data_IF_861422570309
#
_entry.id   IF_861422570309
#
_cell.length_a   1.000
_cell.length_b   1.000
_cell.length_c   1.000
_cell.angle_alpha   90.00
_cell.angle_beta   90.00
_cell.angle_gamma   90.00
#
_symmetry.space_group_name_H-M   'P 1'
#
loop_
_entity.id
_entity.type
_entity.pdbx_description
1 polymer ?
#
# COMPACT_ATOMS: atom_id res chain seq x y z
N UNK A 1 -7.91 -2.33 2.82
CA UNK A 1 -6.42 -2.12 2.16
C UNK A 1 -5.78 -0.46 2.39
N UNK A 2 -6.15 0.67 1.82
CA UNK A 2 -5.39 1.83 2.43
C UNK A 2 -4.93 2.06 3.42
N UNK A 3 -5.73 1.93 4.62
CA UNK A 3 -5.33 1.78 6.01
C UNK A 3 -4.75 0.89 6.68
N UNK A 4 -4.45 -0.49 6.02
CA UNK A 4 -3.39 -1.23 6.00
C UNK A 4 -1.75 -0.41 5.61
N UNK A 5 -1.76 0.04 4.47
CA UNK A 5 -0.76 0.81 3.63
C UNK A 5 -0.14 1.68 4.85
N UNK A 6 -1.15 2.83 5.21
CA UNK A 6 -0.87 3.79 6.03
C UNK A 6 -0.22 3.75 7.39
N UNK A 7 -1.03 2.39 7.83
CA UNK A 7 -0.37 1.78 9.10
C UNK A 7 1.25 1.08 9.20
N UNK A 8 1.16 0.66 8.12
CA UNK A 8 3.15 0.70 7.63
C UNK A 8 4.07 1.78 7.57
N UNK A 9 3.41 2.45 6.37
CA UNK A 9 4.22 3.93 6.52
C UNK A 9 4.40 4.51 7.85
N UNK A 10 3.55 4.41 8.71
CA UNK A 10 3.42 5.32 10.06
C UNK A 10 4.54 4.67 10.78
N UNK A 11 4.41 3.44 10.89
CA UNK A 11 5.18 1.79 11.40
C UNK A 11 6.49 2.06 11.13
N UNK A 12 6.65 2.49 9.79
CA UNK A 12 8.12 2.37 9.18
C UNK A 12 8.70 4.02 9.35
N UNK A 13 7.90 4.66 9.56
CA UNK A 13 8.20 6.73 9.50
C UNK A 13 8.36 7.13 7.97
N UNK A 14 8.06 6.19 6.98
CA UNK A 14 8.04 6.43 5.42
C UNK A 14 7.19 7.35 5.11
N UNK A 15 6.95 8.05 4.18
CA UNK A 15 6.09 9.20 3.50
C UNK A 15 5.51 7.74 2.32
N UNK A 16 4.33 8.69 2.19
CA UNK A 16 3.53 8.34 0.68
C UNK A 16 4.23 8.27 -0.92
N UNK A 17 5.38 10.10 -0.25
CA UNK A 17 6.53 9.98 -1.56
C UNK A 17 7.27 8.92 -1.42
N UNK A 18 7.87 9.05 -0.50
CA UNK A 18 9.10 7.69 -0.20
C UNK A 18 8.81 6.12 -0.92
N UNK A 19 7.52 5.85 -0.22
CA UNK A 19 6.38 4.95 -1.50
C UNK A 19 6.74 4.39 -2.60
N UNK A 20 6.05 5.91 -3.35
CA UNK A 20 6.25 6.20 -4.75
C UNK A 20 7.57 6.04 -5.04
N UNK A 21 8.57 6.41 -4.85
CA UNK A 21 9.79 6.02 -5.30
C UNK A 21 9.88 5.18 -5.31
N UNK A 22 9.92 4.34 -4.00
CA UNK A 22 10.64 2.61 -4.10
C UNK A 22 9.30 1.70 -4.72
N UNK A 23 8.69 2.14 -5.06
CA UNK A 23 7.41 0.97 -5.73
C UNK A 23 7.34 1.31 -7.54
N UNK A 24 7.92 2.88 -7.44
CA UNK A 24 7.51 3.28 -8.88
C UNK A 24 6.93 3.92 -9.27
N UNK A 25 5.51 4.15 -8.78
CA UNK A 25 3.87 3.92 -8.59
C UNK A 25 4.17 5.87 -8.54
N UNK A 26 3.06 6.34 -9.69
CA UNK A 26 3.50 7.80 -9.16
C UNK A 26 2.48 8.31 -7.78
N UNK A 27 2.82 9.18 -7.16
CA UNK A 27 2.19 10.50 -6.28
C UNK A 27 0.51 10.13 -6.72
N UNK A 28 0.20 10.63 -7.54
CA UNK A 28 -1.20 10.38 -8.06
C UNK A 28 -1.65 9.26 -8.24
N UNK A 29 -1.25 8.27 -8.24
CA UNK A 29 -1.97 7.03 -8.72
C UNK A 29 -2.14 6.54 -7.47
N UNK A 30 -1.14 6.63 -5.83
CA UNK A 30 -1.47 6.27 -4.61
C UNK A 30 -2.48 7.12 -4.05
N UNK A 31 -2.58 8.30 -4.23
CA UNK A 31 -3.81 9.28 -4.08
C UNK A 31 -5.10 8.84 -4.63
N UNK A 32 -5.06 8.16 -5.83
CA UNK A 32 -6.27 7.26 -6.17
C UNK A 32 -6.72 5.98 -5.44
N UNK A 33 -5.36 5.54 -5.00
CA UNK A 33 -5.85 3.96 -3.73
C UNK A 33 -5.89 4.86 -2.60
N UNK A 34 -5.80 6.05 -2.08
CA UNK A 34 -6.20 6.57 -0.89
C UNK A 34 -7.79 7.21 -1.34
N UNK A 35 -7.97 7.23 -2.26
CA UNK A 35 -9.64 7.52 -2.63
C UNK A 35 -10.83 6.26 -2.86
N UNK A 36 -10.01 5.14 -2.59
CA UNK A 36 -10.87 4.08 -2.80
C UNK A 36 -10.62 2.92 -4.41
N UNK A 37 -9.67 3.85 -5.01
CA UNK A 37 -9.58 2.72 -6.20
C UNK A 37 -8.56 1.63 -5.87
N UNK A 38 -9.44 0.46 -6.49
CA UNK A 38 -8.08 -0.48 -6.05
C UNK A 38 -6.80 -0.56 -6.81
N UNK A 39 -5.85 -0.76 -6.65
CA UNK A 39 -4.47 -0.83 -7.17
C UNK A 39 -4.44 -2.66 -8.03
N UNK A 40 -3.83 -2.15 -9.47
CA UNK A 40 -3.79 -3.77 -9.72
C UNK A 40 -2.61 -4.90 -9.24
N UNK A 41 -2.81 -5.87 -9.66
CA UNK A 41 -1.87 -7.01 -8.86
C UNK A 41 -0.88 -6.39 -8.41
N UNK A 42 -0.09 -6.05 -10.09
CA UNK A 42 1.46 -6.10 -10.52
C UNK A 42 1.51 -4.51 -8.80
N UNK A 43 0.65 -3.67 -9.20
CA UNK A 43 1.19 -2.52 -7.91
C UNK A 43 0.92 -3.00 -6.40
N UNK A 44 0.00 -4.03 -6.25
CA UNK A 44 -0.23 -4.59 -5.08
C UNK A 44 1.33 -5.29 -4.48
N UNK A 45 1.57 -6.12 -5.81
CA UNK A 45 2.89 -6.89 -5.31
C UNK A 45 4.42 -5.83 -5.13
N UNK A 46 4.28 -4.29 -6.19
CA UNK A 46 5.36 -3.59 -6.03
C UNK A 46 5.31 -2.92 -4.49
N UNK A 47 4.01 -2.51 -3.75
CA UNK A 47 3.30 -1.90 -2.51
C UNK A 47 4.30 -3.01 -1.35
N UNK A 48 3.74 -4.21 -1.50
CA UNK A 48 3.88 -5.35 -0.70
C UNK A 48 5.37 -5.28 -0.49
N UNK A 49 6.38 -5.42 -1.67
CA UNK A 49 7.79 -5.57 -1.92
C UNK A 49 8.52 -4.63 -1.35
N UNK A 50 7.92 -2.85 -1.28
CA UNK A 50 8.42 -1.85 -0.98
C UNK A 50 8.96 -1.99 0.49
N UNK A 51 7.20 -2.48 0.97
CA UNK A 51 7.06 -2.15 2.40
C UNK A 51 7.27 -3.42 3.20
N UNK A 52 8.03 -4.22 2.23
CA UNK A 52 8.43 -5.64 3.59
C UNK A 52 7.38 -6.59 3.94
N UNK A 53 6.26 -6.32 3.08
CA UNK A 53 5.16 -7.30 3.98
C UNK A 53 4.42 -8.33 3.10
N UNK A 54 3.96 -9.15 3.28
CA UNK A 54 3.28 -10.27 2.73
C UNK A 54 2.02 -9.89 1.96
N UNK A 55 1.77 -10.02 0.43
CA UNK A 55 0.47 -9.54 -0.48
C UNK A 55 -0.91 -9.86 0.64
N UNK A 56 -0.78 -11.10 1.28
CA UNK A 56 -1.98 -11.98 2.05
C UNK A 56 -1.85 -10.71 3.40
N UNK A 57 -1.42 -9.56 3.81
CA UNK A 57 -1.25 -8.66 4.60
C UNK A 57 -2.73 -7.92 4.07
N UNK A 58 -2.75 -7.30 2.57
CA UNK A 58 -3.56 -6.65 2.19
C UNK A 58 -4.83 -7.44 1.52
N UNK A 59 -4.92 -8.66 1.72
CA UNK A 59 -5.75 -9.55 1.20
C UNK A 59 -6.96 -9.89 2.46
N UNK A 60 -6.34 -9.69 3.92
CA UNK A 60 -7.14 -10.12 5.03
C UNK A 60 -8.17 -9.34 5.23
N UNK A 61 -9.36 -9.07 4.99
CA UNK A 61 -10.58 -8.73 5.20
C UNK A 61 -10.14 -8.43 6.91
N UNK A 62 -10.47 -7.49 7.71
CA UNK A 62 -10.75 -8.15 8.65
C UNK A 62 -11.53 -8.85 9.10
N UNK A 63 -11.32 -9.82 9.83
CA UNK A 63 -12.52 -10.96 10.14
C UNK A 63 -13.10 -10.18 10.98
N UNK A 64 -14.24 -9.71 11.15
CA UNK A 64 -15.40 -9.03 12.07
C UNK A 64 -15.98 -10.48 12.97
N UNK A 65 -15.31 -11.03 13.40
CA UNK A 65 -16.01 -11.89 14.40
C UNK A 65 -16.99 -11.23 15.39
#
# INVERSE_FOLDING_TARGET
>A
MWLKIEKELMRQKTSVYRLAKNTGISATTLQNYKNGIEPSFKNMCKIADALDVSLDYFREKERKQ
#
